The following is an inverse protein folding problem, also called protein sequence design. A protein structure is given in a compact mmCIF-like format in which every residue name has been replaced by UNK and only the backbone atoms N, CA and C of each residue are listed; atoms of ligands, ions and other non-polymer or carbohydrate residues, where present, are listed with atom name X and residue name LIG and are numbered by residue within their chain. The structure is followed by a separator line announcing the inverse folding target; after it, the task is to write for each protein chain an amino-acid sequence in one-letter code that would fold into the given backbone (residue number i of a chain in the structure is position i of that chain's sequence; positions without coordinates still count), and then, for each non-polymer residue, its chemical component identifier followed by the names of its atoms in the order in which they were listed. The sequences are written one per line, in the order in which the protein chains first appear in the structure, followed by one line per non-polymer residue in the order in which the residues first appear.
data_IF_523438262115
#
_entry.id   IF_523438262115
#
_cell.length_a   1.000
_cell.length_b   1.000
_cell.length_c   1.000
_cell.angle_alpha   90.00
_cell.angle_beta   90.00
_cell.angle_gamma   90.00
#
_symmetry.space_group_name_H-M   'P 1'
#
loop_
_entity.id
_entity.type
_entity.pdbx_description
1 polymer ?
#
# COMPACT_ATOMS: atom_id res chain seq x y z
N UNK A 1 -5.15 -71.18 -26.91
CA UNK A 1 -4.30 -70.01 -27.52
C UNK A 1 -4.13 -68.99 -26.80
N UNK A 2 -2.88 -68.56 -26.43
CA UNK A 2 -2.67 -67.49 -25.83
C UNK A 2 -2.52 -66.35 -27.23
N UNK A 3 -3.29 -65.78 -27.44
CA UNK A 3 -3.17 -64.87 -28.63
C UNK A 3 -2.14 -63.82 -28.80
N UNK A 4 -1.61 -63.02 -27.27
CA UNK A 4 -0.48 -62.35 -27.58
C UNK A 4 0.68 -62.71 -27.62
N UNK A 5 1.00 -64.48 -27.18
CA UNK A 5 2.04 -64.84 -27.68
C UNK A 5 2.05 -65.53 -29.35
N UNK A 6 0.60 -65.66 -29.97
CA UNK A 6 1.13 -65.89 -31.15
C UNK A 6 1.03 -64.66 -32.38
N UNK A 7 0.41 -63.47 -31.63
CA UNK A 7 0.64 -61.96 -32.67
C UNK A 7 1.51 -61.02 -31.76
N UNK A 8 2.68 -61.08 -31.65
CA UNK A 8 3.85 -60.74 -31.19
C UNK A 8 3.87 -58.90 -31.14
N UNK A 9 3.23 -58.56 -32.75
CA UNK A 9 3.51 -56.79 -32.88
C UNK A 9 2.35 -56.57 -32.05
N UNK A 10 1.20 -56.85 -32.30
CA UNK A 10 0.13 -56.54 -31.67
C UNK A 10 0.11 -56.31 -30.50
N UNK A 11 0.71 -57.29 -29.46
CA UNK A 11 1.12 -57.27 -28.04
C UNK A 11 2.02 -56.20 -27.76
N UNK A 12 3.09 -55.78 -28.63
CA UNK A 12 3.79 -54.88 -28.40
C UNK A 12 3.39 -53.66 -29.01
N UNK A 13 2.28 -53.41 -29.48
CA UNK A 13 1.66 -52.52 -29.70
C UNK A 13 0.72 -51.84 -28.78
N UNK A 14 -0.23 -52.30 -28.51
CA UNK A 14 -0.99 -52.32 -27.60
C UNK A 14 -0.60 -51.88 -25.66
N UNK A 15 0.85 -52.53 -25.77
CA UNK A 15 1.42 -52.09 -24.34
C UNK A 15 2.16 -51.01 -24.35
N UNK A 16 2.74 -50.11 -26.04
CA UNK A 16 3.25 -48.91 -26.23
C UNK A 16 2.08 -48.02 -26.65
N UNK A 17 1.15 -48.34 -27.12
CA UNK A 17 -0.25 -47.31 -27.29
C UNK A 17 -0.70 -47.20 -25.80
N UNK A 18 -1.07 -48.31 -24.98
CA UNK A 18 -1.86 -48.43 -23.69
C UNK A 18 -1.33 -47.39 -22.56
N UNK A 19 0.46 -47.64 -22.55
CA UNK A 19 1.30 -47.06 -21.96
C UNK A 19 1.47 -45.70 -22.08
N UNK A 20 1.36 -45.22 -23.26
CA UNK A 20 1.46 -43.69 -23.86
C UNK A 20 0.14 -43.28 -23.57
N UNK A 21 -1.17 -43.67 -23.71
CA UNK A 21 -2.27 -42.94 -23.26
C UNK A 21 -2.70 -43.07 -21.69
N UNK A 22 -2.15 -44.04 -21.02
CA UNK A 22 -2.44 -43.59 -19.38
C UNK A 22 -1.31 -42.40 -19.25
N UNK A 23 -0.23 -42.31 -20.05
CA UNK A 23 0.95 -41.20 -19.13
C UNK A 23 -0.06 -39.84 -20.06
N UNK A 24 -0.41 -39.90 -21.31
CA UNK A 24 -1.37 -38.71 -21.52
C UNK A 24 -2.44 -38.48 -20.55
N UNK A 25 -3.17 -39.13 -20.07
CA UNK A 25 -4.38 -38.84 -18.94
C UNK A 25 -3.69 -38.60 -17.57
N UNK A 26 -2.92 -39.13 -17.39
CA UNK A 26 -1.91 -38.84 -16.19
C UNK A 26 -1.65 -37.58 -16.02
N UNK A 27 -0.69 -36.91 -17.51
CA UNK A 27 -0.53 -35.85 -17.17
C UNK A 27 -2.03 -34.22 -17.69
N UNK A 28 -2.91 -35.13 -18.24
CA UNK A 28 -3.77 -34.02 -18.43
C UNK A 28 -4.68 -33.60 -17.08
N UNK A 29 -4.62 -34.76 -15.95
CA UNK A 29 -5.42 -34.74 -14.90
C UNK A 29 -4.50 -33.97 -14.12
N UNK A 30 -3.30 -34.40 -14.15
CA UNK A 30 -2.38 -33.23 -13.50
C UNK A 30 -2.60 -31.65 -13.87
N UNK A 31 -2.50 -31.57 -15.15
CA UNK A 31 -2.44 -30.19 -15.41
C UNK A 31 -3.54 -29.37 -15.55
N UNK A 32 -4.72 -29.97 -15.31
CA UNK A 32 -6.07 -29.78 -15.17
C UNK A 32 -6.11 -28.98 -13.85
N UNK A 33 -5.44 -29.92 -12.78
CA UNK A 33 -5.27 -29.60 -11.54
C UNK A 33 -4.33 -28.56 -11.14
N UNK A 34 -2.94 -28.72 -11.62
CA UNK A 34 -2.28 -27.49 -11.18
C UNK A 34 -3.14 -26.18 -12.17
N UNK A 35 -3.78 -26.15 -13.46
CA UNK A 35 -4.69 -24.81 -13.75
C UNK A 35 -5.42 -24.57 -13.07
N UNK A 36 -6.36 -24.95 -12.34
CA UNK A 36 -7.84 -25.25 -11.65
C UNK A 36 -6.85 -24.50 -10.32
N UNK A 37 -5.84 -24.75 -9.61
CA UNK A 37 -5.28 -24.31 -8.46
C UNK A 37 -4.56 -22.33 -9.26
N UNK A 38 -3.49 -22.81 -10.21
CA UNK A 38 -3.62 -21.28 -10.30
C UNK A 38 -5.16 -20.35 -10.94
N UNK A 39 -5.80 -21.24 -11.17
CA UNK A 39 -7.17 -20.28 -11.81
C UNK A 39 -7.91 -19.59 -10.61
N UNK A 40 -8.06 -20.34 -9.52
CA UNK A 40 -8.03 -20.37 -8.15
C UNK A 40 -7.24 -18.91 -7.83
N UNK A 41 -5.95 -18.80 -7.66
CA UNK A 41 -5.37 -17.88 -7.35
C UNK A 41 -5.21 -17.10 -7.34
N UNK A 42 -5.82 -16.68 -9.06
CA UNK A 42 -5.58 -15.55 -9.89
C UNK A 42 -7.10 -14.94 -9.58
N UNK A 43 -8.39 -15.71 -9.70
CA UNK A 43 -9.49 -15.04 -8.93
C UNK A 43 -9.84 -14.69 -7.64
N UNK A 44 -8.70 -14.81 -6.85
CA UNK A 44 -8.87 -14.61 -5.70
C UNK A 44 -8.10 -13.08 -5.62
N UNK A 45 -7.03 -13.12 -6.16
CA UNK A 45 -5.75 -12.08 -6.46
C UNK A 45 -6.70 -10.82 -7.00
N UNK A 46 -7.83 -11.27 -8.00
CA UNK A 46 -8.26 -9.79 -9.06
C UNK A 46 -9.71 -9.51 -8.46
N UNK A 47 -10.24 -10.67 -7.12
CA UNK A 47 -11.17 -10.21 -6.16
C UNK A 47 -10.86 -9.08 -5.07
N UNK A 48 -9.69 -9.34 -4.66
CA UNK A 48 -8.91 -8.29 -4.01
C UNK A 48 -9.13 -6.93 -4.50
N UNK A 49 -8.71 -7.39 -5.69
CA UNK A 49 -7.73 -5.92 -6.49
C UNK A 49 -9.15 -5.17 -6.47
N UNK A 50 -10.27 -5.69 -6.86
CA UNK A 50 -11.45 -5.61 -7.05
C UNK A 50 -12.20 -4.96 -5.99
N UNK A 51 -11.87 -5.74 -4.71
CA UNK A 51 -12.10 -4.97 -3.57
C UNK A 51 -11.53 -3.39 -3.34
N UNK A 52 -10.29 -3.25 -3.47
CA UNK A 52 -8.92 -2.23 -3.28
C UNK A 52 -9.89 -1.25 -4.49
N UNK A 53 -9.90 -1.60 -5.65
CA UNK A 53 -10.10 -0.47 -6.63
C UNK A 53 -11.90 0.32 -5.41
N UNK A 54 -12.72 -0.77 -5.88
CA UNK A 54 -13.93 -0.33 -5.30
C UNK A 54 -13.88 0.43 -3.71
N UNK A 55 -13.34 -0.09 -3.04
CA UNK A 55 -12.31 0.03 -1.81
C UNK A 55 -11.84 1.69 -1.66
N UNK A 56 -13.22 2.64 -1.73
CA UNK A 56 -13.23 4.18 -1.98
C UNK A 56 -11.62 4.21 -2.25
N UNK A 57 -11.29 4.83 -3.54
CA UNK A 57 -9.73 4.97 -2.91
C UNK A 57 -9.49 7.28 -2.97
N UNK A 58 -9.36 7.54 -1.75
CA UNK A 58 -9.41 8.50 -1.00
C UNK A 58 -10.34 9.52 -0.84
N UNK A 59 -10.05 10.42 -0.41
CA UNK A 59 -10.61 9.90 1.39
C UNK A 59 -12.28 10.35 1.15
N UNK A 60 -13.19 9.52 1.97
CA UNK A 60 -14.42 9.36 2.23
C UNK A 60 -14.69 10.89 2.44
N UNK A 61 -15.96 11.42 2.10
CA UNK A 61 -16.32 13.18 2.35
C UNK A 61 -16.41 13.23 3.80
N UNK A 62 -16.63 11.99 4.58
CA UNK A 62 -16.40 12.15 5.83
C UNK A 62 -14.88 12.88 6.62
N UNK A 63 -13.61 11.93 5.77
CA UNK A 63 -12.42 11.97 6.02
C UNK A 63 -11.83 13.45 5.81
N UNK A 64 -12.48 13.92 4.29
CA UNK A 64 -12.28 15.12 3.95
C UNK A 64 -12.90 16.41 4.61
N UNK A 65 -13.90 15.95 5.67
CA UNK A 65 -14.67 16.88 6.53
C UNK A 65 -14.07 16.99 7.59
N UNK A 66 -13.03 15.71 8.32
CA UNK A 66 -12.58 15.77 9.68
C UNK A 66 -11.31 16.75 9.60
N UNK A 67 -10.27 16.36 8.02
CA UNK A 67 -9.18 17.13 7.69
C UNK A 67 -9.41 18.46 7.30
N UNK A 68 -10.52 18.93 6.90
CA UNK A 68 -11.02 20.31 7.07
C UNK A 68 -11.03 21.41 8.57
N UNK A 69 -11.81 20.51 9.59
CA UNK A 69 -11.59 20.81 10.70
C UNK A 69 -10.39 20.92 11.44
N UNK A 70 -9.37 19.58 11.18
CA UNK A 70 -8.42 20.09 11.57
C UNK A 70 -7.63 20.85 11.17
N UNK A 71 -7.48 21.43 9.74
CA UNK A 71 -7.15 22.63 9.17
C UNK A 71 -7.33 23.89 10.13
N UNK A 72 -8.92 24.15 10.24
CA UNK A 72 -9.66 25.36 10.63
C UNK A 72 -9.34 25.33 11.81
N UNK A 73 -9.40 24.33 12.63
CA UNK A 73 -8.62 24.07 14.27
C UNK A 73 -7.27 25.11 14.64
N UNK A 74 -5.98 24.35 13.32
CA UNK A 74 -5.08 24.44 13.66
C UNK A 74 -4.74 25.87 13.07
N UNK A 75 -5.43 26.56 12.22
CA UNK A 75 -5.12 27.92 11.84
C UNK A 75 -6.11 29.13 12.98
N UNK A 76 -7.01 28.81 13.82
CA UNK A 76 -7.51 29.42 14.95
C UNK A 76 -6.89 29.64 16.10
N UNK A 77 -5.50 28.58 16.16
CA UNK A 77 -4.76 28.26 17.06
C UNK A 77 -3.75 29.01 17.05
N UNK A 78 -3.15 29.28 15.43
CA UNK A 78 -1.81 30.25 15.32
C UNK A 78 -2.20 31.58 14.98
N UNK A 79 -3.58 31.41 14.71
CA UNK A 79 -4.06 33.44 14.98
C UNK A 79 -4.30 33.67 16.14
N UNK A 80 -4.78 32.72 17.57
CA UNK A 80 -4.56 33.51 18.37
C UNK A 80 -3.69 33.66 19.36
N UNK A 81 -2.44 32.40 18.76
CA UNK A 81 -0.81 32.51 18.96
C UNK A 81 -0.51 33.80 18.84
N UNK A 82 -0.91 34.47 17.66
CA UNK A 82 -0.04 35.58 17.51
C UNK A 82 -0.93 36.86 17.84
N UNK A 83 -2.22 36.60 17.86
CA UNK A 83 -2.55 37.68 18.67
C UNK A 83 -1.84 37.88 20.54
N UNK A 84 -1.45 36.50 20.78
CA UNK A 84 -1.37 36.99 22.11
C UNK A 84 0.25 37.14 22.28
N UNK A 85 0.56 36.66 21.05
CA UNK A 85 2.34 37.41 20.98
C UNK A 85 2.42 38.82 20.81
N UNK A 86 1.32 39.01 20.11
CA UNK A 86 1.42 40.78 19.81
C UNK A 86 1.10 41.42 20.95
N UNK A 87 0.09 40.57 21.85
CA UNK A 87 0.17 41.55 23.43
C UNK A 87 1.10 41.52 24.46
N UNK A 88 1.90 40.40 24.47
CA UNK A 88 3.16 39.44 24.77
C UNK A 88 4.44 40.71 24.88
N UNK A 89 4.43 40.86 23.55
CA UNK A 89 5.77 41.40 22.37
C UNK A 89 5.41 42.91 23.04
N UNK A 90 6.20 43.19 24.21
CA UNK A 90 6.47 44.76 24.20
C UNK A 90 6.27 45.54 23.21
N UNK A 91 5.54 46.46 23.22
CA UNK A 91 5.50 47.77 22.10
C UNK A 91 6.77 48.30 22.50
N UNK A 92 8.15 47.81 22.28
CA UNK A 92 9.15 48.47 22.80
C UNK A 92 9.60 48.79 21.36
N UNK A 93 9.91 50.34 20.92
CA UNK A 93 10.05 50.85 19.91
C UNK A 93 11.17 50.58 19.19
N UNK A 94 11.68 50.18 18.19
CA UNK A 94 12.72 49.69 17.24
C UNK A 94 13.59 50.25 18.20
N UNK A 95 14.58 49.61 19.16
CA UNK A 95 16.08 50.57 19.14
C UNK A 95 17.01 50.67 18.12
N UNK A 96 16.94 52.29 17.87
CA UNK A 96 18.29 51.98 17.11
C UNK A 96 19.42 51.71 17.41
N UNK A 97 20.42 50.93 16.35
CA UNK A 97 21.33 49.84 16.91
C UNK A 97 22.51 50.79 17.84
N UNK A 98 22.72 51.92 17.88
CA UNK A 98 23.40 52.86 18.93
C UNK A 98 22.57 52.68 20.48
N UNK A 99 21.41 52.82 20.45
CA UNK A 99 20.69 52.70 21.74
C UNK A 99 20.58 51.03 22.60
N UNK A 100 20.88 50.13 21.30
CA UNK A 100 20.73 48.77 21.59
C UNK A 100 22.21 48.63 22.15
N UNK A 101 23.47 49.14 21.63
CA UNK A 101 24.72 48.80 22.64
C UNK A 101 24.85 49.82 23.75
N UNK A 102 24.34 50.66 23.99
CA UNK A 102 24.99 51.97 25.42
C UNK A 102 23.49 51.06 26.34
N UNK A 103 22.56 50.44 25.69
CA UNK A 103 21.95 49.82 27.02
C UNK A 103 22.76 48.63 27.24
N UNK A 104 22.92 48.12 26.48
CA UNK A 104 23.75 46.34 27.01
C UNK A 104 24.52 46.59 27.81
N UNK A 105 25.64 47.62 27.21
CA UNK A 105 26.77 47.82 28.04
C UNK A 105 26.38 48.85 29.29
N UNK A 106 25.35 49.24 29.79
CA UNK A 106 24.90 49.62 30.87
C UNK A 106 24.49 48.54 31.89
N UNK A 107 23.69 47.38 31.09
CA UNK A 107 23.28 46.49 31.80
C UNK A 107 24.65 45.39 32.54
N UNK A 108 25.39 45.34 31.66
CA UNK A 108 26.53 44.47 31.96
C UNK A 108 27.68 45.17 32.76
N UNK A 109 27.61 46.41 32.88
CA UNK A 109 28.05 47.37 33.98
C UNK A 109 27.65 47.31 35.35
N UNK A 110 26.37 47.20 35.34
CA UNK A 110 25.24 46.99 36.18
C UNK A 110 25.00 45.75 37.05
N UNK A 111 26.16 44.48 36.26
CA UNK A 111 26.06 43.17 36.67
C UNK A 111 27.53 42.68 37.55
#
# INVERSE_FOLDING_TARGET
MNWFRENPFWSAFIAIAGGAFLLAAGFLWWTKGSYEDAMAKYRESAAEQTSLESGNPYPSAANVGKMKTYLDNYKAALDKLKGELKTRMLTEAPLAPNEFQTRLRQAIIHT
#
